data_IF_091955367559
#
_entry.id   IF_091955367559
#
_cell.length_a   1.000
_cell.length_b   1.000
_cell.length_c   1.000
_cell.angle_alpha   90.00
_cell.angle_beta   90.00
_cell.angle_gamma   90.00
#
_symmetry.space_group_name_H-M   'P 1'
#
loop_
_entity.id
_entity.type
_entity.pdbx_description
1 polymer ?
#
# COMPACT_ATOMS: atom_id res chain seq x y z
N UNK A 1 -59.24 1.11 -18.75
CA UNK A 1 -58.74 -0.39 -19.32
C UNK A 1 -57.46 -0.85 -18.44
N UNK A 2 -56.92 -0.86 -17.29
CA UNK A 2 -55.35 -1.15 -16.90
C UNK A 2 -55.27 -2.48 -17.47
N UNK A 3 -54.26 -2.92 -18.45
CA UNK A 3 -53.60 -3.95 -18.74
C UNK A 3 -52.49 -3.98 -17.81
N UNK A 4 -53.26 -5.53 -17.18
CA UNK A 4 -52.42 -6.03 -16.01
C UNK A 4 -50.97 -6.67 -16.43
N UNK A 5 -50.09 -6.42 -16.85
CA UNK A 5 -49.00 -6.91 -17.89
C UNK A 5 -48.06 -7.37 -16.15
N UNK A 6 -48.01 -8.58 -15.90
CA UNK A 6 -47.42 -9.38 -14.89
C UNK A 6 -46.23 -9.61 -15.43
N UNK A 7 -45.16 -8.75 -14.61
CA UNK A 7 -43.84 -8.84 -14.95
C UNK A 7 -43.15 -10.15 -14.62
N UNK A 8 -42.79 -10.96 -15.28
CA UNK A 8 -42.57 -12.24 -14.42
C UNK A 8 -40.80 -12.33 -14.19
N UNK A 9 -40.78 -12.10 -12.71
CA UNK A 9 -39.37 -11.65 -12.41
C UNK A 9 -38.24 -12.80 -12.07
N UNK A 10 -37.44 -13.69 -12.83
CA UNK A 10 -36.82 -15.00 -12.62
C UNK A 10 -36.52 -15.09 -11.00
N UNK A 11 -36.76 -16.35 -10.53
CA UNK A 11 -36.42 -16.68 -9.61
C UNK A 11 -35.08 -16.57 -8.93
N UNK A 12 -34.04 -16.71 -9.67
CA UNK A 12 -32.35 -16.96 -9.67
C UNK A 12 -31.91 -15.51 -9.91
N UNK A 13 -32.98 -14.16 -10.45
CA UNK A 13 -31.82 -13.00 -10.73
C UNK A 13 -31.55 -12.18 -9.22
N UNK A 14 -32.60 -12.09 -8.12
CA UNK A 14 -31.88 -12.02 -6.98
C UNK A 14 -30.65 -12.75 -6.05
N UNK A 15 -30.48 -14.14 -6.39
CA UNK A 15 -29.14 -15.27 -6.01
C UNK A 15 -28.10 -14.36 -6.67
N UNK A 16 -28.11 -14.12 -8.12
CA UNK A 16 -27.44 -13.47 -8.53
C UNK A 16 -26.70 -12.08 -8.35
N UNK A 17 -27.72 -11.20 -8.57
CA UNK A 17 -27.61 -9.69 -7.40
C UNK A 17 -26.98 -9.89 -6.45
N UNK A 18 -27.51 -10.24 -5.91
CA UNK A 18 -26.93 -10.65 -4.13
C UNK A 18 -25.19 -11.22 -4.24
N UNK A 19 -25.16 -12.04 -5.27
CA UNK A 19 -23.78 -13.23 -5.42
C UNK A 19 -22.51 -11.49 -5.94
N UNK A 20 -23.12 -11.25 -6.82
CA UNK A 20 -22.17 -9.51 -7.52
C UNK A 20 -22.22 -8.77 -6.29
N UNK A 21 -23.07 -8.17 -5.78
CA UNK A 21 -22.52 -7.54 -4.59
C UNK A 21 -21.79 -7.91 -3.35
N UNK A 22 -21.68 -9.18 -3.10
CA UNK A 22 -21.13 -9.77 -2.25
C UNK A 22 -19.28 -10.09 -2.94
N UNK A 23 -19.42 -10.15 -4.32
CA UNK A 23 -17.97 -10.48 -4.92
C UNK A 23 -17.58 -8.86 -5.10
N UNK A 24 -18.28 -7.93 -5.78
CA UNK A 24 -17.58 -6.76 -5.48
C UNK A 24 -17.25 -6.24 -4.08
N UNK A 25 -17.52 -6.09 -2.99
CA UNK A 25 -17.44 -6.03 -1.61
C UNK A 25 -16.36 -6.70 -0.92
N UNK A 26 -16.01 -7.79 -1.41
CA UNK A 26 -14.84 -8.74 -1.26
C UNK A 26 -13.51 -7.95 -2.33
N UNK A 27 -14.04 -8.26 -3.42
CA UNK A 27 -12.65 -7.12 -3.86
C UNK A 27 -12.58 -6.02 -3.61
N UNK A 28 -13.55 -5.42 -2.62
CA UNK A 28 -13.28 -3.73 -2.43
C UNK A 28 -12.40 -4.31 -1.49
N UNK A 29 -12.82 -4.73 0.14
CA UNK A 29 -12.54 -4.98 1.55
C UNK A 29 -10.65 -5.37 1.52
N UNK A 30 -10.45 -5.90 0.37
CA UNK A 30 -9.12 -6.18 -0.34
C UNK A 30 -8.45 -5.12 -1.10
N UNK A 31 -9.02 -4.14 -1.61
CA UNK A 31 -7.93 -3.05 -1.90
C UNK A 31 -7.91 -1.96 -1.16
N UNK A 32 -8.90 -1.93 -0.47
CA UNK A 32 -8.69 -1.05 0.77
C UNK A 32 -7.83 -1.57 2.26
N UNK A 33 -6.73 -2.76 2.43
CA UNK A 33 -6.16 -3.31 3.21
C UNK A 33 -5.06 -2.71 3.21
N UNK A 34 -5.20 -1.63 3.86
CA UNK A 34 -3.58 -0.97 4.33
C UNK A 34 -2.33 -2.48 5.01
N UNK A 35 -3.42 -3.41 5.67
CA UNK A 35 -2.24 -4.81 5.79
C UNK A 35 -1.71 -5.28 4.62
N UNK A 36 -3.38 -5.48 3.99
CA UNK A 36 -2.51 -6.72 2.72
C UNK A 36 -1.51 -5.66 1.74
N UNK A 37 -1.85 -4.37 1.92
CA UNK A 37 -0.66 -3.60 0.81
C UNK A 37 0.63 -3.95 1.72
N UNK A 38 0.85 -3.42 3.20
CA UNK A 38 1.89 -3.77 3.77
C UNK A 38 2.40 -4.88 3.86
N UNK A 39 2.04 -5.54 3.76
CA UNK A 39 2.16 -7.30 3.81
C UNK A 39 3.15 -7.69 2.35
N UNK A 40 2.39 -6.72 1.49
CA UNK A 40 3.24 -6.90 -0.17
C UNK A 40 4.21 -5.74 -0.37
N UNK A 41 4.31 -4.65 0.28
CA UNK A 41 5.58 -4.09 0.44
C UNK A 41 6.46 -4.83 1.46
N UNK A 42 5.60 -5.27 2.12
CA UNK A 42 7.00 -6.04 3.33
C UNK A 42 7.46 -7.33 2.04
N UNK A 43 6.57 -8.42 1.97
CA UNK A 43 7.58 -9.46 1.27
C UNK A 43 8.67 -8.54 0.09
N UNK A 44 8.15 -7.84 -0.57
CA UNK A 44 8.89 -7.29 -1.43
C UNK A 44 10.12 -6.21 -1.39
N UNK A 45 10.29 -5.38 -0.35
CA UNK A 45 11.21 -5.52 0.52
C UNK A 45 12.28 -6.53 1.33
N UNK A 46 11.19 -7.17 1.61
CA UNK A 46 12.33 -8.84 2.04
C UNK A 46 13.21 -9.22 0.95
N UNK A 47 12.81 -9.62 -0.61
CA UNK A 47 13.10 -10.06 -1.69
C UNK A 47 14.13 -9.16 -1.87
N UNK A 48 13.96 -7.82 -1.92
CA UNK A 48 15.12 -6.55 -2.43
C UNK A 48 15.71 -6.57 -0.78
N UNK A 49 15.81 -6.69 -0.42
CA UNK A 49 16.84 -7.09 1.15
C UNK A 49 17.68 -8.09 0.94
N UNK A 50 17.45 -8.62 0.76
CA UNK A 50 17.87 -10.34 0.94
C UNK A 50 19.25 -10.10 -0.84
N UNK A 51 18.63 -9.60 -1.89
CA UNK A 51 19.13 -9.30 -2.93
C UNK A 51 20.51 -8.34 -2.54
N UNK A 52 19.83 -6.72 -2.15
CA UNK A 52 20.91 -5.82 -1.21
C UNK A 52 22.12 -6.58 -0.83
N UNK A 53 21.58 -7.63 0.35
CA UNK A 53 23.07 -8.06 1.52
C UNK A 53 23.94 -9.37 0.22
N UNK A 54 23.47 -9.69 -0.47
CA UNK A 54 24.17 -10.88 -1.57
C UNK A 54 25.49 -9.92 -1.91
N UNK A 55 24.42 -9.17 -2.68
CA UNK A 55 25.07 -8.16 -3.78
C UNK A 55 26.38 -6.93 -2.67
N UNK A 56 26.17 -6.81 -1.67
CA UNK A 56 26.97 -6.03 -0.74
C UNK A 56 28.36 -7.38 -0.47
N UNK A 57 28.21 -8.25 -0.10
CA UNK A 57 29.17 -9.38 0.20
C UNK A 57 30.09 -9.39 -1.14
N UNK A 58 29.73 -9.34 -2.75
CA UNK A 58 29.87 -9.05 -3.68
C UNK A 58 30.73 -7.59 -3.78
N UNK A 59 30.08 -6.99 -3.90
CA UNK A 59 30.96 -5.63 -3.70
C UNK A 59 31.92 -5.51 -2.77
N UNK A 60 31.83 -5.91 -1.67
CA UNK A 60 33.25 -5.94 -0.67
C UNK A 60 34.29 -6.68 -1.19
N UNK A 61 34.32 -8.08 -1.96
CA UNK A 61 35.25 -8.79 -2.60
C UNK A 61 35.71 -8.04 -3.90
N UNK A 62 35.09 -7.22 -4.64
CA UNK A 62 35.78 -6.43 -5.95
C UNK A 62 36.83 -5.16 -5.58
N UNK A 63 35.78 -4.67 -4.07
CA UNK A 63 36.81 -3.60 -3.48
C UNK A 63 38.13 -3.95 -2.51
N UNK A 64 38.01 -5.42 -2.63
CA UNK A 64 39.25 -6.02 -1.85
C UNK A 64 40.43 -6.50 -2.51
N UNK A 65 39.71 -6.38 -3.87
CA UNK A 65 41.09 -7.51 -4.99
C UNK A 65 41.09 -5.94 -5.99
N UNK A 66 40.47 -4.33 -6.03
CA UNK A 66 40.73 -3.58 -7.28
C UNK A 66 40.89 -2.24 -5.82
N UNK A 67 41.68 -1.84 -6.77
CA UNK A 67 41.56 -0.26 -6.55
C UNK A 67 40.22 0.42 -6.25
N UNK A 68 40.06 1.12 -5.71
CA UNK A 68 38.28 1.49 -5.25
C UNK A 68 38.04 2.79 -6.69
N UNK A 69 39.32 2.90 -7.41
CA UNK A 69 39.47 4.22 -8.32
C UNK A 69 38.90 3.40 -9.71
N UNK A 70 39.24 2.14 -9.96
CA UNK A 70 39.07 1.43 -11.07
C UNK A 70 38.03 0.60 -11.25
N UNK A 71 36.86 0.87 -10.12
CA UNK A 71 35.54 0.49 -10.19
C UNK A 71 34.36 1.22 -11.07
N UNK A 72 34.96 2.74 -11.45
CA UNK A 72 34.37 3.50 -12.47
C UNK A 72 34.52 3.02 -13.54
N UNK A 73 35.71 1.77 -14.15
CA UNK A 73 35.88 1.22 -15.50
C UNK A 73 35.14 0.32 -15.95
N UNK A 74 34.37 -0.28 -14.68
CA UNK A 74 33.67 -1.39 -14.66
C UNK A 74 31.80 -1.27 -14.91
N UNK A 75 31.74 -1.30 -15.73
CA UNK A 75 30.57 -0.73 -17.10
C UNK A 75 29.12 -1.78 -16.30
N UNK A 76 29.44 -3.09 -15.85
CA UNK A 76 28.60 -4.17 -15.53
C UNK A 76 28.35 -3.81 -14.15
N UNK A 77 29.50 -3.82 -12.99
CA UNK A 77 29.29 -3.47 -11.73
C UNK A 77 28.19 -1.85 -11.47
N UNK A 78 28.43 -1.07 -12.73
CA UNK A 78 27.39 0.62 -12.21
C UNK A 78 26.52 0.27 -12.86
N UNK A 79 26.05 -0.20 -14.01
CA UNK A 79 24.85 -1.21 -14.66
C UNK A 79 23.77 -1.99 -13.62
N UNK A 80 24.46 -2.99 -12.81
CA UNK A 80 23.98 -3.31 -11.83
C UNK A 80 23.44 -2.76 -10.87
N UNK A 81 24.33 -2.01 -10.15
CA UNK A 81 23.85 -1.00 -9.20
C UNK A 81 22.66 -0.21 -9.34
N UNK A 82 22.50 0.42 -10.63
CA UNK A 82 21.82 1.24 -10.69
C UNK A 82 20.53 0.44 -11.70
N UNK A 83 20.56 -0.33 -12.05
CA UNK A 83 19.17 -1.12 -11.95
C UNK A 83 18.32 -1.77 -10.84
N UNK A 84 19.55 -2.29 -9.78
CA UNK A 84 19.09 -2.82 -8.52
C UNK A 84 18.42 -1.49 -7.48
N UNK A 85 18.68 -0.03 -7.71
CA UNK A 85 18.64 1.08 -7.18
C UNK A 85 19.30 0.79 -6.00
N UNK A 86 20.50 0.35 -6.08
CA UNK A 86 21.55 0.14 -4.37
C UNK A 86 22.59 1.84 -5.12
N UNK A 87 22.97 2.17 -3.98
CA UNK A 87 24.39 2.78 -3.91
C UNK A 87 25.07 2.39 -3.27
N UNK A 88 26.65 2.69 -3.41
CA UNK A 88 27.77 2.64 -3.03
C UNK A 88 28.81 3.61 -2.66
N UNK A 89 29.15 3.83 -1.79
CA UNK A 89 30.48 4.94 -1.48
C UNK A 89 31.75 4.66 -0.65
N UNK A 90 32.44 4.70 -1.06
CA UNK A 90 33.92 4.50 -0.87
C UNK A 90 34.69 5.73 -0.01
N UNK A 91 35.01 5.75 1.12
CA UNK A 91 35.71 6.61 1.84
C UNK A 91 37.18 6.45 2.01
N UNK A 92 38.00 7.06 1.90
CA UNK A 92 39.20 6.49 2.55
C UNK A 92 40.41 8.04 3.39
N UNK A 93 40.34 7.78 4.82
CA UNK A 93 40.35 8.60 5.41
C UNK A 93 39.71 9.92 5.32
N UNK A 94 38.61 9.77 5.25
CA UNK A 94 37.45 11.20 4.78
C UNK A 94 36.93 12.04 3.93
N UNK A 95 37.58 10.79 3.12
CA UNK A 95 37.99 11.84 1.63
C UNK A 95 36.97 10.69 0.22
N UNK A 96 36.10 10.62 -0.57
CA UNK A 96 35.65 10.41 -1.34
C UNK A 96 36.22 9.45 -2.31
N UNK A 97 36.46 8.26 -2.43
CA UNK A 97 37.44 7.24 -3.62
C UNK A 97 36.59 6.68 -4.56
N UNK A 98 35.17 6.69 -4.33
CA UNK A 98 34.38 6.03 -5.22
C UNK A 98 32.93 6.65 -4.97
N UNK A 99 31.82 6.95 -5.89
CA UNK A 99 30.26 6.98 -5.84
C UNK A 99 29.51 6.75 -6.70
N UNK A 100 28.48 5.68 -6.97
CA UNK A 100 27.86 5.17 -7.70
C UNK A 100 26.73 5.88 -8.27
N UNK A 101 26.33 6.96 -6.98
CA UNK A 101 25.42 7.72 -7.53
C UNK A 101 25.95 9.14 -7.33
N UNK A 102 25.68 10.19 -8.11
CA UNK A 102 26.08 11.61 -8.06
C UNK A 102 24.91 12.51 -7.04
N UNK A 103 23.44 11.86 -6.98
CA UNK A 103 22.46 12.67 -6.56
C UNK A 103 22.61 12.85 -4.99
N UNK A 104 23.05 11.70 -4.08
CA UNK A 104 22.79 11.33 -2.55
C UNK A 104 24.45 10.75 -2.12
N UNK A 105 24.79 12.25 -1.42
CA UNK A 105 25.48 12.00 -0.63
C UNK A 105 25.30 11.29 1.02
N UNK A 106 25.67 10.07 1.66
CA UNK A 106 25.73 9.96 3.19
C UNK A 106 26.63 11.01 3.47
N UNK A 107 26.00 10.79 4.66
CA UNK A 107 26.71 11.56 6.04
C UNK A 107 28.07 10.66 6.53
N UNK A 108 29.56 10.88 5.58
CA UNK A 108 30.27 9.82 5.96
C UNK A 108 30.82 9.59 7.79
N UNK A 109 30.27 10.68 8.33
CA UNK A 109 30.94 10.92 9.80
C UNK A 109 29.88 9.89 10.55
N UNK A 110 28.45 9.72 9.97
CA UNK A 110 27.48 8.97 10.64
C UNK A 110 27.91 7.57 10.21
N UNK A 111 27.74 6.58 11.94
CA UNK A 111 27.61 5.34 11.86
C UNK A 111 26.46 4.59 12.05
N UNK A 112 25.52 5.38 11.60
CA UNK A 112 23.79 4.46 11.63
C UNK A 112 23.46 3.88 10.37
N UNK A 113 23.23 2.89 10.90
CA UNK A 113 22.90 1.54 9.91
C UNK A 113 21.03 1.67 10.27
N UNK A 114 20.40 1.36 9.18
CA UNK A 114 18.98 1.08 9.05
C UNK A 114 18.47 2.09 8.23
N UNK A 115 17.49 2.35 8.48
CA UNK A 115 16.66 3.61 7.92
C UNK A 115 17.30 4.84 7.96
N UNK A 116 17.56 6.05 6.85
CA UNK A 116 18.04 6.63 6.81
C UNK A 116 16.85 8.26 6.11
N UNK A 117 16.97 9.20 6.36
CA UNK A 117 16.16 10.15 5.00
C UNK A 117 17.57 10.82 4.83
N UNK A 118 17.69 10.86 3.54
CA UNK A 118 18.42 11.50 2.75
C UNK A 118 17.87 12.66 1.84
N UNK A 119 18.85 13.46 1.11
CA UNK A 119 17.54 14.55 0.60
C UNK A 119 17.21 14.17 -0.73
N UNK A 120 17.18 13.08 -1.05
CA UNK A 120 16.35 12.49 -2.09
C UNK A 120 15.58 11.52 -2.26
N UNK A 121 15.52 11.24 -0.88
CA UNK A 121 14.47 9.86 -0.38
C UNK A 121 14.60 9.15 0.95
N UNK A 122 14.03 8.11 1.02
CA UNK A 122 14.75 7.13 2.26
C UNK A 122 15.56 6.19 1.70
N UNK A 123 16.01 5.41 2.04
CA UNK A 123 17.29 4.69 2.25
C UNK A 123 17.33 3.71 3.30
N UNK A 124 17.58 2.18 3.27
CA UNK A 124 18.29 1.28 4.07
C UNK A 124 19.45 1.89 4.09
N UNK A 125 20.70 1.78 5.19
CA UNK A 125 21.68 2.19 4.61
C UNK A 125 22.65 1.14 5.88
N UNK A 126 23.74 0.67 4.83
CA UNK A 126 24.85 -0.30 6.06
C UNK A 126 26.08 0.30 5.35
N UNK A 127 27.35 0.24 6.81
CA UNK A 127 28.49 0.22 6.17
C UNK A 127 29.62 -0.36 6.83
N UNK A 128 30.93 -0.84 6.66
CA UNK A 128 31.45 -1.54 7.22
C UNK A 128 33.22 -0.99 7.22
N UNK A 129 34.02 -0.95 8.02
CA UNK A 129 35.18 -0.08 7.47
C UNK A 129 36.60 -1.93 7.30
N UNK A 130 36.85 -1.22 6.12
CA UNK A 130 37.68 -2.30 5.51
C UNK A 130 39.47 -1.46 4.91
N UNK A 131 40.20 -2.06 6.05
CA UNK A 131 41.59 -1.09 6.18
C UNK A 131 41.58 0.27 6.29
N UNK A 132 41.55 1.15 5.67
CA UNK A 132 41.41 2.57 5.97
C UNK A 132 40.39 3.29 4.76
N UNK A 133 39.71 2.23 4.69
CA UNK A 133 38.43 2.86 3.83
C UNK A 133 36.98 2.38 4.81
N UNK A 134 36.01 3.30 4.71
CA UNK A 134 34.26 3.21 5.21
C UNK A 134 33.74 3.17 3.93
N UNK A 135 32.67 1.82 3.41
CA UNK A 135 32.11 1.36 2.57
C UNK A 135 30.60 1.88 2.65
N UNK A 136 30.03 2.56 2.59
CA UNK A 136 28.45 2.58 2.43
C UNK A 136 28.14 2.20 1.67
N UNK A 137 27.10 1.34 1.81
CA UNK A 137 26.03 0.78 0.99
C UNK A 137 24.61 1.18 1.25
N UNK A 138 23.94 1.76 0.08
CA UNK A 138 22.34 2.26 0.28
C UNK A 138 21.22 1.50 -0.84
N UNK A 139 20.16 0.69 0.09
CA UNK A 139 19.14 0.37 -0.92
C UNK A 139 18.02 1.34 -0.32
N UNK A 140 17.91 1.71 -1.73
CA UNK A 140 16.43 2.94 -2.32
C UNK A 140 15.37 2.61 -1.87
N UNK A 141 14.50 2.89 -1.31
CA UNK A 141 13.28 2.62 -1.00
C UNK A 141 12.24 4.18 -1.65
N UNK A 142 12.23 4.75 -1.45
CA UNK A 142 11.66 5.74 -2.24
C UNK A 142 12.42 6.90 -2.61
N UNK A 143 11.84 7.55 -3.62
CA UNK A 143 12.53 8.88 -4.14
C UNK A 143 11.13 10.07 -3.47
N UNK A 144 11.67 11.20 -3.13
CA UNK A 144 11.57 12.47 -2.57
C UNK A 144 11.88 13.41 -3.46
N UNK A 145 11.24 14.01 -4.02
CA UNK A 145 11.69 15.51 -4.53
C UNK A 145 11.74 16.80 -3.65
N UNK A 146 12.53 17.62 -3.63
CA UNK A 146 12.48 18.98 -2.80
C UNK A 146 11.14 19.76 -3.54
N UNK A 147 10.58 19.75 -4.64
CA UNK A 147 9.72 20.39 -5.17
C UNK A 147 8.93 19.26 -5.86
N UNK A 148 7.49 18.82 -5.24
CA UNK A 148 6.50 18.05 -5.72
C UNK A 148 5.42 18.86 -6.61
N UNK A 149 4.95 18.37 -7.53
CA UNK A 149 4.23 18.92 -8.48
C UNK A 149 3.63 17.55 -9.59
N UNK A 150 2.35 17.69 -10.19
CA UNK A 150 1.41 17.24 -11.21
C UNK A 150 2.97 16.09 -11.75
N UNK A 151 4.59 16.32 -12.06
CA UNK A 151 5.09 15.49 -12.87
C UNK A 151 6.34 14.90 -11.80
N UNK A 152 6.49 15.26 -10.96
CA UNK A 152 7.43 15.13 -9.82
C UNK A 152 6.43 14.62 -8.24
N UNK A 153 6.05 13.07 -8.86
CA UNK A 153 5.45 13.08 -7.31
C UNK A 153 6.83 12.06 -6.59
N UNK A 154 6.56 11.54 -5.16
CA UNK A 154 7.33 10.63 -4.53
C UNK A 154 7.04 10.03 -4.83
N UNK A 155 7.85 8.22 -5.29
CA UNK A 155 7.45 6.85 -5.33
C UNK A 155 8.16 6.01 -4.82
N UNK A 156 7.39 5.04 -4.72
CA UNK A 156 8.34 3.39 -3.87
C UNK A 156 8.93 3.31 -4.81
N UNK A 157 10.48 2.68 -4.64
CA UNK A 157 11.05 2.24 -6.04
C UNK A 157 10.77 0.43 -5.77
N UNK A 158 9.83 0.05 -4.93
CA UNK A 158 9.72 -1.73 -4.61
C UNK A 158 8.73 -2.01 -5.31
N UNK A 159 7.74 -1.03 -6.50
CA UNK A 159 6.84 -1.51 -7.21
C UNK A 159 5.77 -2.00 -6.07
N UNK A 160 5.28 -1.84 -5.25
CA UNK A 160 4.54 -2.17 -4.49
C UNK A 160 2.90 -1.87 -4.93
N UNK A 161 2.85 -0.84 -5.75
CA UNK A 161 1.62 -0.28 -6.35
C UNK A 161 0.87 0.10 -4.80
N UNK A 162 1.81 1.41 -3.97
CA UNK A 162 1.30 1.65 -2.71
C UNK A 162 0.70 3.07 -3.54
N UNK A 163 -0.80 3.53 -2.65
CA UNK A 163 -1.67 4.65 -2.96
C UNK A 163 -0.82 5.88 -2.98
N UNK A 164 -0.76 6.66 -3.86
CA UNK A 164 -0.14 7.89 -3.20
C UNK A 164 -0.84 8.62 -2.19
N UNK A 165 0.34 9.01 -1.80
CA UNK A 165 0.42 9.99 -0.61
C UNK A 165 0.61 9.11 0.97
N UNK A 166 0.98 7.37 0.78
CA UNK A 166 1.52 7.13 1.66
C UNK A 166 3.22 7.37 1.76
N UNK A 167 3.28 7.42 3.37
CA UNK A 167 4.86 8.01 3.69
C UNK A 167 5.42 7.07 4.30
N UNK A 168 6.45 7.19 4.49
CA UNK A 168 7.23 6.44 5.62
C UNK A 168 7.57 7.37 6.70
N UNK A 169 7.67 6.48 7.60
CA UNK A 169 7.72 7.80 9.41
C UNK A 169 8.77 6.90 10.06
N UNK A 170 9.42 7.06 10.98
CA UNK A 170 10.29 6.36 11.93
C UNK A 170 9.03 5.94 13.62
N UNK A 171 8.58 6.59 13.52
CA UNK A 171 7.76 6.54 14.53
C UNK A 171 5.94 6.34 14.42
N UNK A 172 5.22 5.53 14.85
CA UNK A 172 3.51 5.61 14.43
C UNK A 172 2.95 6.25 15.61
N UNK A 173 2.34 7.29 15.24
CA UNK A 173 1.05 7.70 16.13
C UNK A 173 -0.37 7.02 16.23
N UNK A 174 -0.70 7.09 14.81
CA UNK A 174 -2.22 6.46 14.55
C UNK A 174 -2.34 5.79 13.11
N UNK A 175 -2.80 4.77 12.68
CA UNK A 175 -2.85 4.08 11.46
C UNK A 175 -1.62 3.44 10.60
N UNK A 176 -0.84 3.38 11.10
CA UNK A 176 0.58 3.40 10.66
C UNK A 176 0.68 1.55 10.87
N UNK A 177 1.30 1.29 10.03
CA UNK A 177 1.86 -0.37 9.85
C UNK A 177 3.06 -0.83 9.99
N UNK A 178 3.80 -1.58 10.47
CA UNK A 178 5.02 -1.81 11.03
C UNK A 178 5.74 -2.64 9.57
N UNK A 179 6.67 -2.09 9.31
CA UNK A 179 7.81 -2.92 8.25
C UNK A 179 8.91 -3.55 8.89
N UNK A 180 9.44 -4.41 8.85
CA UNK A 180 9.97 -5.41 9.54
C UNK A 180 11.31 -5.99 8.73
N UNK A 181 12.67 -5.86 9.29
CA UNK A 181 13.44 -6.57 8.60
C UNK A 181 14.38 -7.39 9.87
N UNK A 182 14.34 -8.89 9.72
CA UNK A 182 14.98 -9.62 10.41
C UNK A 182 13.86 -9.55 11.91
N UNK A 183 12.51 -9.54 11.87
CA UNK A 183 11.63 -9.27 12.57
C UNK A 183 11.91 -8.26 14.33
N UNK A 184 12.45 -7.43 13.85
CA UNK A 184 12.76 -5.85 13.86
C UNK A 184 12.10 -4.60 13.15
N UNK A 185 10.97 -3.97 14.04
CA UNK A 185 10.34 -3.15 13.07
C UNK A 185 11.48 -2.03 12.65
N UNK A 186 11.98 -1.98 11.40
CA UNK A 186 12.77 -0.47 11.00
C UNK A 186 12.02 0.67 10.69
N UNK A 187 10.58 0.28 10.04
CA UNK A 187 9.71 1.87 10.33
C UNK A 187 8.28 1.86 9.96
N UNK A 188 7.58 2.84 9.71
CA UNK A 188 6.18 2.11 9.49
C UNK A 188 5.40 2.86 8.12
N UNK A 189 4.50 2.34 7.78
CA UNK A 189 3.72 3.07 6.68
C UNK A 189 2.55 3.66 7.04
N UNK A 190 2.83 5.13 6.78
CA UNK A 190 1.38 5.54 7.22
C UNK A 190 0.56 6.08 5.88
N UNK A 191 -0.76 5.79 6.11
CA UNK A 191 -1.76 5.91 5.06
C UNK A 191 -2.61 7.05 5.68
N UNK A 192 -2.40 7.86 6.50
CA UNK A 192 -3.31 8.96 7.00
C UNK A 192 -3.43 9.75 5.82
N UNK A 193 -2.42 10.28 4.73
CA UNK A 193 -2.36 11.18 3.63
C UNK A 193 -2.96 10.67 2.66
N UNK A 194 -3.27 8.98 2.47
CA UNK A 194 -3.25 8.56 1.22
C UNK A 194 -4.70 8.20 1.03
N UNK A 195 -4.67 9.45 -0.15
CA UNK A 195 -5.77 9.11 -0.47
C UNK A 195 -6.40 8.11 -1.52
N UNK A 196 -7.10 7.00 -0.65
CA UNK A 196 -7.02 5.75 -1.37
C UNK A 196 -8.28 5.20 -2.20
N UNK A 197 -8.60 6.51 -3.00
CA UNK A 197 -9.99 6.76 -3.53
C UNK A 197 -11.17 6.54 -2.59
N UNK A 198 -11.16 6.67 -1.09
CA UNK A 198 -12.03 6.34 -0.44
C UNK A 198 -12.93 6.71 -0.42
N UNK A 199 -13.19 8.29 -0.90
CA UNK A 199 -14.51 9.26 -1.36
C UNK A 199 -15.14 8.45 -2.14
N UNK A 200 -14.65 8.49 -3.36
CA UNK A 200 -15.27 7.86 -5.05
C UNK A 200 -16.16 6.60 -4.95
N UNK A 201 -14.74 5.48 -3.99
CA UNK A 201 -15.50 4.33 -4.16
C UNK A 201 -16.37 3.88 -3.17
N UNK A 202 -15.97 4.79 -1.69
CA UNK A 202 -17.00 4.80 -0.42
C UNK A 202 -18.32 5.13 -1.14
N UNK A 203 -18.29 6.40 -2.72
CA UNK A 203 -19.49 6.65 -3.02
C UNK A 203 -20.58 5.67 -3.77
N UNK A 204 -19.42 5.20 -4.44
CA UNK A 204 -19.83 4.08 -5.16
C UNK A 204 -20.27 2.69 -4.32
N UNK A 205 -19.70 2.33 -3.29
CA UNK A 205 -20.41 1.58 -2.27
C UNK A 205 -21.47 1.70 -1.82
N UNK A 206 -21.90 3.11 -1.37
CA UNK A 206 -22.99 3.60 -0.86
C UNK A 206 -24.42 3.62 -1.83
N UNK A 207 -23.86 3.79 -3.08
CA UNK A 207 -24.92 4.20 -4.53
C UNK A 207 -25.17 2.47 -4.13
N UNK A 208 -24.56 1.23 -4.79
CA UNK A 208 -24.70 0.12 -4.98
C UNK A 208 -25.62 -0.40 -4.25
N UNK A 209 -24.86 -0.14 -2.28
CA UNK A 209 -26.00 -0.31 -1.41
C UNK A 209 -27.48 0.10 -1.28
N UNK A 210 -27.37 1.35 -1.96
CA UNK A 210 -28.82 1.71 -2.02
C UNK A 210 -29.56 1.45 -2.68
N UNK A 211 -29.13 0.79 -4.47
CA UNK A 211 -29.46 -0.09 -5.44
C UNK A 211 -29.84 -1.02 -5.50
N UNK A 212 -29.13 -1.78 -4.03
CA UNK A 212 -29.36 -3.18 -3.63
C UNK A 212 -30.67 -3.10 -2.76
N UNK A 213 -30.62 -2.14 -2.04
CA UNK A 213 -31.90 -2.35 -0.58
C UNK A 213 -32.89 -1.93 -1.49
N UNK A 214 -33.18 -0.40 -2.29
CA UNK A 214 -34.22 -0.12 -3.06
C UNK A 214 -34.81 -1.52 -4.38
N UNK A 215 -33.99 -2.61 -4.76
CA UNK A 215 -34.50 -3.67 -5.09
C UNK A 215 -35.21 -4.77 -4.13
N UNK A 216 -34.69 -5.04 -2.67
CA UNK A 216 -34.81 -5.46 -1.88
C UNK A 216 -36.22 -4.96 -1.48
N UNK A 217 -36.49 -4.01 -1.82
CA UNK A 217 -37.99 -2.92 -0.37
C UNK A 217 -39.01 -3.22 -1.74
N UNK A 218 -38.57 -3.52 -3.50
CA UNK A 218 -39.00 -3.31 -4.41
C UNK A 218 -40.11 -4.68 -4.38
N UNK A 219 -39.26 -5.79 -4.51
CA UNK A 219 -39.55 -7.03 -4.54
C UNK A 219 -40.55 -7.58 -3.43
N UNK A 220 -40.40 -6.95 -2.23
CA UNK A 220 -40.74 -7.09 -0.59
C UNK A 220 -42.15 -6.27 -0.99
N UNK A 221 -42.56 -5.13 -1.26
CA UNK A 221 -43.72 -4.31 -1.93
C UNK A 221 -44.41 -5.20 -2.55
N UNK A 222 -44.07 -5.54 -4.17
CA UNK A 222 -44.51 -6.58 -4.69
C UNK A 222 -44.98 -7.77 -3.97
N UNK A 223 -44.38 -8.88 -3.00
CA UNK A 223 -44.66 -9.71 -2.49
C UNK A 223 -45.54 -8.79 -1.07
N UNK A 224 -45.79 -8.46 -0.72
CA UNK A 224 -46.41 -7.80 0.42
C UNK A 224 -48.01 -7.68 -0.18
N UNK A 225 -48.24 -7.08 -1.36
CA UNK A 225 -49.41 -7.22 -2.14
C UNK A 225 -50.38 -8.24 -2.55
N UNK A 226 -49.20 -9.43 -2.42
CA UNK A 226 -49.82 -10.52 -2.91
C UNK A 226 -50.37 -11.46 -1.81
N UNK A 227 -50.31 -10.99 -0.76
CA UNK A 227 -50.51 -12.02 0.86
C UNK A 227 -51.51 -11.39 1.26
N UNK A 228 -52.81 -12.09 2.33
CA UNK A 228 -53.08 -12.06 3.02
C UNK A 228 -53.47 -11.47 3.71
N UNK A 229 -54.31 -10.45 4.28
CA UNK A 229 -54.38 -9.23 5.17
C UNK A 229 -53.58 -9.91 6.74
N UNK A 230 -54.18 -10.66 6.93
CA UNK A 230 -53.25 -11.03 8.54
C UNK A 230 -51.67 -11.01 8.47
N UNK A 231 -51.04 -11.99 7.49
CA UNK A 231 -49.98 -12.60 6.92
C UNK A 231 -49.07 -10.85 7.05
N UNK A 232 -49.86 -10.25 6.39
CA UNK A 232 -49.37 -8.80 5.51
C UNK A 232 -48.58 -8.25 7.34
N UNK A 233 -49.34 -8.23 8.12
CA UNK A 233 -48.73 -7.32 9.29
C UNK A 233 -47.60 -8.17 10.01
N UNK A 234 -48.03 -9.52 10.35
CA UNK A 234 -46.64 -9.91 11.16
C UNK A 234 -44.90 -10.03 9.90
N UNK A 235 -45.48 -10.03 8.60
CA UNK A 235 -43.92 -10.10 7.85
C UNK A 235 -43.65 -8.78 7.78
N UNK A 236 -44.02 -7.36 7.82
CA UNK A 236 -43.99 -6.19 7.50
C UNK A 236 -43.02 -5.92 9.58
N UNK A 237 -44.04 -6.66 10.48
CA UNK A 237 -42.77 -5.92 11.48
C UNK A 237 -41.53 -6.82 11.67
N UNK A 238 -41.82 -8.17 10.88
CA UNK A 238 -40.21 -8.61 11.08
C UNK A 238 -38.84 -8.04 9.88
N UNK A 239 -39.70 -7.22 9.01
CA UNK A 239 -38.93 -6.55 7.80
C UNK A 239 -38.40 -5.05 8.28
N UNK A 240 -39.34 -4.34 9.08
CA UNK A 240 -38.71 -3.50 9.44
C UNK A 240 -37.98 -3.81 10.51
N UNK A 241 -38.08 -5.00 11.61
CA UNK A 241 -36.65 -5.26 12.40
C UNK A 241 -35.44 -5.30 11.88
N UNK A 242 -35.87 -5.93 10.78
CA UNK A 242 -34.32 -6.44 10.06
C UNK A 242 -33.84 -5.18 9.22
N UNK A 243 -34.04 -4.28 8.62
CA UNK A 243 -33.71 -3.67 8.00
C UNK A 243 -33.28 -2.61 8.99
N UNK A 244 -33.69 -2.35 10.11
CA UNK A 244 -33.26 -1.05 11.56
C UNK A 244 -31.77 -2.18 11.97
N UNK A 245 -31.78 -3.56 12.04
CA UNK A 245 -30.58 -3.99 12.35
C UNK A 245 -29.34 -3.90 11.38
N UNK A 246 -29.91 -4.27 10.12
CA UNK A 246 -28.76 -3.90 8.99
C UNK A 246 -28.68 -2.54 9.21
N UNK A 247 -29.23 -1.68 8.96
CA UNK A 247 -28.90 -0.30 8.78
C UNK A 247 -28.37 0.07 10.36
N UNK A 248 -28.31 -0.17 11.35
CA UNK A 248 -27.51 -0.07 12.60
C UNK A 248 -26.46 -1.32 12.24
N UNK A 249 -26.33 -2.23 11.95
CA UNK A 249 -24.74 -3.09 11.54
C UNK A 249 -23.98 -1.89 10.23
N UNK A 250 -24.90 -1.46 9.38
CA UNK A 250 -23.86 -0.69 8.83
C UNK A 250 -23.27 0.70 8.92
N UNK A 251 -24.16 1.38 10.23
CA UNK A 251 -23.62 2.43 11.05
C UNK A 251 -22.65 2.30 11.97
N UNK A 252 -22.60 1.21 12.31
CA UNK A 252 -21.31 0.58 13.85
C UNK A 252 -20.23 0.37 12.59
N UNK A 253 -20.07 -0.42 11.54
CA UNK A 253 -19.05 -0.35 11.12
C UNK A 253 -18.10 0.72 10.52
N UNK A 254 -19.23 1.59 9.55
CA UNK A 254 -18.67 2.62 9.15
C UNK A 254 -19.38 4.25 9.85
N UNK A 255 -18.43 4.30 11.27
CA UNK A 255 -18.73 6.06 11.58
C UNK A 255 -18.52 6.88 11.00
N UNK A 256 -19.30 7.42 10.53
CA UNK A 256 -19.15 8.92 9.53
C UNK A 256 -17.64 9.94 10.06
N UNK A 257 -17.30 10.21 9.13
CA UNK A 257 -16.02 10.92 9.16
C UNK A 257 -16.40 11.85 9.74
N UNK A 258 -15.18 11.86 11.01
CA UNK A 258 -15.43 13.06 12.14
C UNK A 258 -14.84 13.99 11.27
N UNK A 259 -15.77 15.00 10.74
CA UNK A 259 -14.86 16.64 10.59
C UNK A 259 -13.72 16.94 11.75
#
# INVERSE_FOLDING_TARGET
MFVKSSIKVPRYLFLIVTLLYIWVAWQFQNYTDNQQQTSRFQERLTDRYEAFTNWESEALQVVNDQNPSDLFHNENFIEEIKSNSFGLFIYKKGKPVFWSDAITKPNQNSDIKGLVELNNGWFIRDFKWVNDHKIIWLLELSEAFSISNQYLEPKFLLNANLPPGVKIIESCEENCYPVQLSSETVFYLDFSKANSGRTVVSAIYTIVFFWWFITLLVLFYHRWLTLSTHKRKWIAAVIAISIIVLLRLVWLNNPFPKN
#
